data_IF_473445973401
#
_entry.id   IF_473445973401
#
_cell.length_a   1.000
_cell.length_b   1.000
_cell.length_c   1.000
_cell.angle_alpha   90.00
_cell.angle_beta   90.00
_cell.angle_gamma   90.00
#
_symmetry.space_group_name_H-M   'P 1'
#
loop_
_entity.id
_entity.type
_entity.pdbx_description
1 polymer ?
#
# COMPACT_ATOMS: atom_id res chain seq x y z
N UNK A 1 -30.58 -9.30 -25.32
CA UNK A 1 -28.99 -10.11 -25.06
C UNK A 1 -28.90 -9.08 -23.80
N UNK A 2 -29.17 -9.23 -22.88
CA UNK A 2 -28.79 -9.15 -21.69
C UNK A 2 -27.56 -9.47 -20.96
N UNK A 3 -26.71 -8.22 -21.01
CA UNK A 3 -25.35 -8.19 -20.33
C UNK A 3 -25.29 -8.10 -19.18
N UNK A 4 -24.60 -9.16 -18.74
CA UNK A 4 -24.33 -9.43 -17.88
C UNK A 4 -23.70 -7.79 -16.82
N UNK A 5 -24.24 -7.45 -16.26
CA UNK A 5 -23.62 -6.26 -15.55
C UNK A 5 -22.83 -6.59 -14.73
N UNK A 6 -21.62 -6.50 -14.66
CA UNK A 6 -20.74 -6.52 -13.21
C UNK A 6 -21.19 -5.86 -12.21
N UNK A 7 -20.70 -6.92 -11.06
CA UNK A 7 -21.87 -6.28 -9.41
C UNK A 7 -20.70 -5.39 -8.66
N UNK A 8 -19.40 -6.59 -8.81
CA UNK A 8 -18.33 -5.66 -7.97
C UNK A 8 -16.97 -6.25 -8.88
N UNK A 9 -15.74 -5.62 -8.83
CA UNK A 9 -14.28 -5.73 -8.84
C UNK A 9 -13.45 -6.53 -7.98
N UNK A 10 -12.59 -6.83 -7.87
CA UNK A 10 -11.61 -7.87 -6.93
C UNK A 10 -10.11 -7.57 -7.55
N UNK A 11 -9.06 -7.44 -7.25
CA UNK A 11 -8.27 -7.48 -7.59
C UNK A 11 -7.52 -8.97 -7.19
N UNK A 12 -6.71 -9.10 -8.44
CA UNK A 12 -6.36 -10.61 -8.65
C UNK A 12 -4.70 -10.79 -8.59
N UNK A 13 -4.02 -11.93 -8.44
CA UNK A 13 -2.86 -12.03 -9.18
C UNK A 13 -2.98 -12.97 -10.24
N UNK A 14 -2.35 -12.80 -11.49
CA UNK A 14 -2.20 -13.36 -12.46
C UNK A 14 -0.46 -13.58 -13.01
N UNK A 15 -0.47 -14.76 -13.48
CA UNK A 15 0.93 -14.97 -14.20
C UNK A 15 1.35 -14.41 -15.23
N UNK A 16 2.23 -13.63 -15.52
CA UNK A 16 2.46 -12.98 -16.90
C UNK A 16 3.46 -13.79 -17.64
N UNK A 17 4.44 -14.04 -16.88
CA UNK A 17 5.39 -15.16 -17.19
C UNK A 17 5.86 -16.45 -16.48
N UNK A 18 5.99 -17.53 -16.70
CA UNK A 18 6.69 -18.53 -15.65
C UNK A 18 7.40 -18.15 -14.36
N UNK A 19 7.53 -16.91 -14.37
CA UNK A 19 8.60 -16.35 -13.00
C UNK A 19 8.49 -14.91 -13.01
N UNK A 20 6.95 -14.70 -13.44
CA UNK A 20 6.58 -13.05 -13.10
C UNK A 20 5.03 -12.74 -12.63
N UNK A 21 4.91 -12.45 -11.49
CA UNK A 21 3.27 -12.58 -11.47
C UNK A 21 2.75 -11.09 -11.23
N UNK A 22 1.72 -10.56 -11.59
CA UNK A 22 1.29 -9.08 -11.90
C UNK A 22 -0.24 -8.84 -11.23
N UNK A 23 -0.56 -8.22 -10.65
CA UNK A 23 -1.43 -7.75 -10.20
C UNK A 23 -2.60 -7.49 -11.40
N UNK A 24 -3.67 -7.40 -11.63
CA UNK A 24 -4.81 -6.90 -12.07
C UNK A 24 -5.87 -6.51 -11.71
N UNK A 25 -7.34 -6.18 -12.02
CA UNK A 25 -8.11 -5.73 -11.77
C UNK A 25 -9.81 -6.59 -12.46
N UNK A 26 -10.15 -7.44 -11.81
CA UNK A 26 -11.49 -8.20 -12.62
C UNK A 26 -13.05 -7.99 -12.40
N UNK A 27 -13.56 -8.28 -13.03
CA UNK A 27 -14.97 -8.32 -12.51
C UNK A 27 -15.33 -9.93 -11.75
N UNK A 28 -15.69 -9.55 -10.74
CA UNK A 28 -15.98 -10.65 -9.79
C UNK A 28 -17.09 -11.80 -10.06
N UNK A 29 -18.05 -10.83 -11.09
CA UNK A 29 -19.35 -12.28 -11.88
C UNK A 29 -18.64 -12.79 -13.14
N UNK A 30 -17.77 -12.13 -13.75
CA UNK A 30 -17.80 -12.44 -15.24
C UNK A 30 -15.71 -12.69 -15.15
N UNK A 31 -15.27 -12.51 -14.29
CA UNK A 31 -13.83 -12.77 -14.05
C UNK A 31 -13.07 -11.80 -15.42
N UNK A 32 -13.53 -11.23 -16.09
CA UNK A 32 -13.59 -9.83 -17.42
C UNK A 32 -12.46 -8.68 -17.04
N UNK A 33 -11.59 -8.90 -17.24
CA UNK A 33 -10.50 -7.66 -17.16
C UNK A 33 -11.00 -6.47 -17.14
N UNK A 34 -10.94 -5.24 -16.08
CA UNK A 34 -11.04 -4.33 -16.25
C UNK A 34 -10.40 -3.68 -17.07
N UNK A 35 -9.95 -3.00 -17.96
CA UNK A 35 -9.07 -3.13 -18.92
C UNK A 35 -8.03 -1.84 -17.94
N UNK A 36 -9.01 -0.55 -18.09
CA UNK A 36 -8.17 1.07 -17.56
C UNK A 36 -7.59 0.46 -16.08
N UNK A 37 -7.95 -0.43 -15.40
CA UNK A 37 -7.84 -0.26 -13.92
C UNK A 37 -6.54 -1.17 -14.05
N UNK A 38 -6.65 -2.64 -14.97
CA UNK A 38 -5.01 -3.53 -15.30
C UNK A 38 -4.14 -2.39 -15.67
N UNK A 39 -4.85 -1.45 -17.05
CA UNK A 39 -3.28 -1.01 -17.29
C UNK A 39 -2.49 -0.06 -16.61
N UNK A 40 -3.53 0.78 -15.72
CA UNK A 40 -2.80 1.62 -14.42
C UNK A 40 -1.81 0.70 -13.63
N UNK A 41 -1.92 0.01 -13.60
CA UNK A 41 -1.23 -1.28 -12.66
C UNK A 41 -0.09 -1.31 -13.68
N UNK A 42 0.12 -2.03 -14.71
CA UNK A 42 0.60 -2.00 -15.44
C UNK A 42 1.88 -0.94 -15.35
N UNK A 43 1.21 0.55 -15.89
CA UNK A 43 1.76 1.54 -15.50
C UNK A 43 2.34 1.97 -14.49
N UNK A 44 1.69 1.66 -13.10
CA UNK A 44 2.45 1.54 -11.82
C UNK A 44 3.96 0.71 -11.63
N UNK A 45 3.69 -0.34 -12.46
CA UNK A 45 4.83 -1.50 -12.81
C UNK A 45 6.37 -1.16 -13.45
N UNK A 46 5.86 -0.74 -14.44
CA UNK A 46 6.66 0.02 -15.46
C UNK A 46 7.75 1.52 -14.95
N UNK A 47 7.10 2.30 -14.53
CA UNK A 47 7.49 3.27 -13.76
C UNK A 47 8.14 2.85 -12.12
N UNK A 48 8.89 1.41 -11.60
CA UNK A 48 9.41 0.71 -10.58
C UNK A 48 8.72 0.60 -9.79
N UNK A 49 7.30 0.59 -9.87
CA UNK A 49 7.03 0.93 -7.85
C UNK A 49 6.91 -0.45 -7.63
N UNK A 50 7.13 -0.75 -6.42
CA UNK A 50 7.46 -2.08 -5.83
C UNK A 50 6.23 -2.88 -5.50
N UNK A 51 6.28 -4.14 -5.92
CA UNK A 51 5.21 -5.41 -6.02
C UNK A 51 4.35 -5.23 -5.02
N UNK A 52 4.46 -4.58 -3.56
CA UNK A 52 3.78 -4.39 -2.75
C UNK A 52 2.69 -3.46 -2.43
N UNK A 53 3.69 -2.25 -3.25
CA UNK A 53 2.80 -0.66 -3.70
C UNK A 53 1.58 -1.33 -4.99
N UNK A 54 2.14 -2.19 -5.88
CA UNK A 54 0.93 -3.00 -6.86
C UNK A 54 -0.04 -3.15 -6.41
N UNK A 55 0.30 -4.25 -5.70
CA UNK A 55 -0.96 -5.35 -5.07
C UNK A 55 -1.94 -3.94 -3.95
N UNK A 56 -1.27 -3.54 -3.20
CA UNK A 56 -1.88 -2.52 -2.41
C UNK A 56 -2.89 -1.42 -3.63
N UNK A 57 -2.54 -0.84 -4.57
CA UNK A 57 -2.71 -0.07 -5.58
C UNK A 57 -3.98 -0.48 -6.28
N UNK A 58 -3.81 -2.24 -6.68
CA UNK A 58 -5.26 -2.94 -6.92
C UNK A 58 -6.21 -3.26 -6.23
N UNK A 59 -6.08 -3.67 -4.95
CA UNK A 59 -7.11 -3.63 -4.06
C UNK A 59 -7.74 -2.43 -4.14
N UNK A 60 -6.91 -1.02 -3.96
CA UNK A 60 -8.02 -0.03 -3.60
C UNK A 60 -8.72 0.51 -4.66
N UNK A 61 -7.98 0.26 -6.49
CA UNK A 61 -8.95 0.47 -7.16
C UNK A 61 -9.62 -0.50 -7.27
N UNK A 62 -9.89 -1.53 -7.09
CA UNK A 62 -10.96 -2.88 -7.33
C UNK A 62 -11.99 -2.66 -6.54
N UNK A 63 -11.64 -1.96 -5.21
CA UNK A 63 -13.14 -1.21 -4.22
C UNK A 63 -13.68 -0.27 -4.23
N UNK A 64 -12.85 0.68 -5.45
CA UNK A 64 -13.50 2.21 -5.76
C UNK A 64 -14.26 1.87 -6.99
N UNK A 65 -13.89 1.07 -7.94
CA UNK A 65 -14.58 0.45 -8.92
C UNK A 65 -15.52 -0.44 -8.99
N UNK A 66 -15.55 -0.94 -7.41
CA UNK A 66 -16.98 -1.81 -6.68
C UNK A 66 -18.09 -0.71 -6.54
N UNK A 67 -17.21 -0.02 -5.77
CA UNK A 67 -18.23 0.87 -4.97
C UNK A 67 -18.89 1.76 -6.01
N UNK A 68 -18.37 2.32 -7.52
CA UNK A 68 -18.88 3.07 -8.60
C UNK A 68 -19.67 1.92 -9.19
N UNK A 69 -20.06 0.94 -9.17
CA UNK A 69 -20.74 -0.02 -9.86
C UNK A 69 -21.85 -0.63 -9.13
N UNK A 70 -22.18 -0.62 -7.12
CA UNK A 70 -23.06 -0.88 -6.61
C UNK A 70 -23.65 0.75 -6.57
N UNK A 71 -23.05 1.90 -6.61
CA UNK A 71 -24.11 2.98 -6.92
C UNK A 71 -24.25 3.48 -8.07
N UNK A 72 -24.17 2.76 -9.49
CA UNK A 72 -24.21 3.25 -10.45
C UNK A 72 -23.53 4.20 -11.26
N UNK A 73 -22.41 4.61 -10.92
CA UNK A 73 -21.37 5.97 -11.19
C UNK A 73 -20.71 5.01 -12.34
N UNK A 74 -20.60 6.20 -13.35
CA UNK A 74 -19.65 5.75 -13.99
C UNK A 74 -18.44 6.21 -13.52
N UNK A 75 -17.19 5.62 -13.56
CA UNK A 75 -15.74 5.79 -12.54
C UNK A 75 -14.99 6.73 -13.49
N UNK A 76 -15.24 7.32 -14.69
CA UNK A 76 -14.54 8.25 -15.21
C UNK A 76 -15.32 9.68 -15.65
N UNK A 77 -16.32 9.58 -14.75
CA UNK A 77 -17.51 10.79 -15.15
C UNK A 77 -17.67 11.35 -13.53
N UNK A 78 -16.72 10.89 -12.62
CA UNK A 78 -17.39 10.89 -11.20
C UNK A 78 -16.99 12.46 -11.04
N UNK A 79 -17.81 13.20 -10.18
CA UNK A 79 -18.08 14.37 -9.65
C UNK A 79 -16.63 14.37 -7.99
N UNK A 80 -16.50 15.59 -7.71
CA UNK A 80 -15.58 15.53 -6.69
C UNK A 80 -16.44 15.37 -5.52
N UNK A 81 -17.75 15.71 -5.69
CA UNK A 81 -18.92 15.03 -4.52
C UNK A 81 -18.83 14.27 -4.72
N UNK A 82 -19.15 13.30 -5.67
CA UNK A 82 -19.13 11.73 -5.52
C UNK A 82 -18.31 10.76 -5.08
N UNK A 83 -16.55 11.31 -5.05
CA UNK A 83 -15.19 11.28 -4.72
C UNK A 83 -15.29 11.45 -2.82
N UNK A 84 -16.09 12.65 -2.54
CA UNK A 84 -16.23 12.46 -1.04
C UNK A 84 -17.29 11.68 -0.16
N UNK A 85 -17.95 11.56 -0.98
CA UNK A 85 -19.19 10.57 -0.73
C UNK A 85 -18.51 9.30 -0.75
N UNK A 86 -17.50 9.22 -1.69
CA UNK A 86 -16.89 8.06 -1.45
C UNK A 86 -16.06 7.38 -0.06
N UNK A 87 -15.23 9.20 0.02
CA UNK A 87 -14.22 8.72 1.50
C UNK A 87 -15.06 8.72 2.79
N UNK A 88 -16.25 8.94 2.42
CA UNK A 88 -17.13 9.71 3.98
C UNK A 88 -17.66 7.68 4.20
N UNK A 89 -18.53 7.11 3.06
CA UNK A 89 -18.35 5.71 3.16
C UNK A 89 -17.23 4.57 3.08
N UNK A 90 -16.41 4.99 3.20
CA UNK A 90 -14.82 4.25 3.47
C UNK A 90 -14.64 4.45 5.23
N UNK A 91 -15.50 4.87 5.77
CA UNK A 91 -15.35 5.06 7.19
C UNK A 91 -16.58 5.07 8.06
N UNK A 92 -17.60 5.12 7.30
CA UNK A 92 -19.16 4.97 8.15
C UNK A 92 -19.47 3.73 7.47
N UNK A 93 -18.91 2.47 6.14
CA UNK A 93 -19.36 1.33 6.23
C UNK A 93 -18.56 0.24 7.21
N UNK A 94 -19.30 -0.38 8.01
CA UNK A 94 -18.48 -1.70 8.35
C UNK A 94 -17.54 -2.79 7.40
N UNK A 95 -16.08 -2.46 7.80
CA UNK A 95 -15.79 -3.34 7.19
C UNK A 95 -16.13 -5.41 7.31
N UNK A 96 -16.36 -5.94 6.20
CA UNK A 96 -16.31 -7.71 6.30
C UNK A 96 -15.84 -8.35 7.63
N UNK A 97 -16.64 -8.90 8.36
CA UNK A 97 -16.21 -9.61 9.55
C UNK A 97 -15.01 -10.69 8.98
N UNK A 98 -13.67 -10.41 9.90
CA UNK A 98 -12.57 -11.69 9.91
C UNK A 98 -13.17 -12.84 10.49
N UNK A 99 -14.08 -12.91 11.30
CA UNK A 99 -14.67 -14.13 11.86
C UNK A 99 -15.80 -15.44 10.84
N UNK A 100 -15.36 -16.10 10.50
CA UNK A 100 -15.76 -17.42 9.47
C UNK A 100 -17.55 -17.79 10.43
N UNK A 101 -17.16 -17.40 11.44
CA UNK A 101 -18.67 -17.84 12.45
C UNK A 101 -19.44 -16.44 12.72
N UNK A 102 -19.22 -15.57 12.30
CA UNK A 102 -19.61 -14.41 12.72
C UNK A 102 -20.07 -13.82 13.64
N UNK A 103 -19.95 -12.52 14.26
CA UNK A 103 -20.43 -12.53 16.11
C UNK A 103 -18.68 -11.55 16.41
N UNK A 104 -18.29 -10.63 15.50
CA UNK A 104 -17.02 -9.87 16.50
C UNK A 104 -18.17 -8.37 16.26
N UNK A 105 -17.28 -7.29 16.83
CA UNK A 105 -17.49 -5.67 16.88
C UNK A 105 -17.42 -5.53 15.42
N UNK A 106 -18.15 -4.79 15.24
CA UNK A 106 -18.21 -3.86 14.22
C UNK A 106 -16.75 -3.30 14.17
N UNK A 107 -15.97 -3.22 12.75
CA UNK A 107 -14.39 -2.47 12.48
C UNK A 107 -14.75 -1.52 11.50
N UNK A 108 -14.65 -0.07 11.55
CA UNK A 108 -15.08 0.63 10.55
C UNK A 108 -13.07 1.00 10.21
N UNK A 109 -12.40 1.60 9.09
CA UNK A 109 -11.69 2.10 8.61
C UNK A 109 -11.12 3.66 9.06
N UNK A 110 -9.88 3.65 9.63
CA UNK A 110 -9.64 4.26 10.18
C UNK A 110 -9.18 5.42 9.00
N UNK A 111 -9.44 7.10 9.80
CA UNK A 111 -9.07 7.76 8.13
C UNK A 111 -8.17 8.44 7.45
N UNK A 112 -6.79 7.47 8.32
CA UNK A 112 -5.69 7.53 7.56
C UNK A 112 -5.71 6.54 6.11
N UNK A 113 -6.35 5.22 6.81
CA UNK A 113 -6.77 4.11 5.66
C UNK A 113 -7.59 5.02 4.65
N UNK A 114 -8.64 5.36 5.03
CA UNK A 114 -9.32 5.93 4.18
C UNK A 114 -8.76 7.10 2.78
N UNK A 115 -8.64 8.23 3.73
CA UNK A 115 -7.13 8.93 2.87
C UNK A 115 -6.28 8.21 1.58
N UNK A 116 -5.76 7.10 2.60
CA UNK A 116 -4.55 6.07 1.48
C UNK A 116 -5.39 5.45 0.06
N UNK A 117 -6.32 5.59 0.68
CA UNK A 117 -7.38 4.82 -0.22
C UNK A 117 -7.83 5.58 -1.15
N UNK A 118 -8.18 7.12 -1.31
CA UNK A 118 -8.70 7.62 -1.89
C UNK A 118 -7.71 8.55 -2.76
N UNK A 119 -6.01 8.74 -2.00
CA UNK A 119 -4.98 9.07 -2.46
C UNK A 119 -4.52 8.35 -3.80
N UNK A 120 -4.95 6.86 -3.57
CA UNK A 120 -4.50 5.78 -4.80
C UNK A 120 -5.66 6.20 -6.14
N UNK A 121 -7.13 6.17 -5.74
CA UNK A 121 -8.22 6.43 -6.61
C UNK A 121 -7.67 7.40 -7.26
N UNK A 122 -7.25 8.73 -6.50
CA UNK A 122 -7.20 9.82 -7.52
C UNK A 122 -5.58 10.03 -8.43
N UNK A 123 -4.86 9.16 -7.68
CA UNK A 123 -3.50 8.44 -8.69
C UNK A 123 -3.97 7.69 -10.18
N UNK A 124 -4.94 7.06 -9.92
CA UNK A 124 -5.58 6.42 -10.89
C UNK A 124 -6.60 7.28 -11.82
N UNK A 125 -7.32 8.38 -11.37
CA UNK A 125 -8.00 9.37 -12.11
C UNK A 125 -7.17 10.30 -13.10
N UNK A 126 -6.26 10.36 -12.30
CA UNK A 126 -5.02 11.18 -13.12
C UNK A 126 -4.12 10.49 -14.42
N UNK A 127 -3.88 8.97 -13.81
CA UNK A 127 -3.54 8.21 -14.70
C UNK A 127 -4.26 8.23 -15.90
N UNK A 128 -6.19 8.10 -15.84
CA UNK A 128 -6.73 7.75 -16.73
C UNK A 128 -7.03 9.02 -17.80
N UNK A 129 -6.50 11.08 -16.97
CA UNK A 129 -6.85 11.91 -17.48
C UNK A 129 -5.38 12.03 -18.73
N UNK A 130 -4.57 11.39 -18.24
CA UNK A 130 -2.97 11.16 -19.12
C UNK A 130 -3.55 10.36 -20.42
N UNK A 131 -4.14 9.29 -19.96
CA UNK A 131 -4.68 8.17 -21.32
C UNK A 131 -5.92 8.74 -22.36
N UNK A 132 -6.78 9.82 -21.50
CA UNK A 132 -7.71 10.26 -22.76
C UNK A 132 -9.02 9.80 -21.64
N UNK A 133 -9.23 8.97 -21.18
CA UNK A 133 -10.24 8.49 -20.35
C UNK A 133 -10.88 9.03 -19.54
N UNK A 134 -10.39 10.21 -18.61
CA UNK A 134 -11.01 10.59 -17.78
C UNK A 134 -10.78 12.95 -18.99
N UNK A 135 -12.16 12.98 -18.46
CA UNK A 135 -11.75 14.80 -18.51
C UNK A 135 -10.38 15.58 -17.47
N UNK A 136 -10.33 16.43 -17.99
CA UNK A 136 -8.67 17.03 -17.32
C UNK A 136 -9.85 18.20 -16.73
N UNK A 137 -10.95 18.41 -16.29
CA UNK A 137 -11.32 19.02 -15.50
C UNK A 137 -11.44 18.60 -14.24
N UNK A 138 -11.50 17.28 -14.14
CA UNK A 138 -11.42 16.73 -12.89
C UNK A 138 -10.51 17.10 -11.75
N UNK A 139 -9.07 16.91 -12.45
CA UNK A 139 -7.99 16.68 -11.94
C UNK A 139 -7.74 18.69 -11.33
N UNK A 140 -8.03 19.15 -12.30
CA UNK A 140 -7.90 20.49 -11.73
C UNK A 140 -8.93 20.62 -10.66
N UNK A 141 -10.22 20.08 -9.82
CA UNK A 141 -10.68 20.37 -9.17
C UNK A 141 -10.54 19.19 -7.94
N UNK A 142 -9.68 18.54 -8.34
CA UNK A 142 -9.38 17.86 -7.32
C UNK A 142 -7.69 18.19 -6.61
N UNK A 143 -6.98 18.95 -6.97
CA UNK A 143 -5.98 19.55 -6.19
C UNK A 143 -6.00 21.07 -6.00
N UNK A 144 -5.64 21.35 -4.98
CA UNK A 144 -5.37 22.61 -4.73
C UNK A 144 -3.51 23.05 -4.95
N UNK A 145 -3.40 23.82 -5.78
CA UNK A 145 -1.40 24.40 -5.04
C UNK A 145 -1.12 25.07 -3.91
N UNK A 146 -0.70 24.39 -2.77
CA UNK A 146 -0.41 24.70 -1.87
C UNK A 146 1.28 24.88 -1.36
N UNK A 147 1.54 25.98 -0.99
CA UNK A 147 2.58 26.40 -1.02
C UNK A 147 3.31 25.54 0.07
N UNK A 148 4.94 25.08 -0.14
CA UNK A 148 5.70 24.55 1.16
C UNK A 148 6.16 25.62 1.83
N UNK A 149 5.94 26.09 3.38
CA UNK A 149 6.58 26.73 3.63
C UNK A 149 8.12 26.47 4.01
N UNK A 150 8.35 25.29 4.35
CA UNK A 150 9.67 24.37 4.44
C UNK A 150 9.58 23.48 3.20
N UNK A 151 10.68 23.55 2.69
CA UNK A 151 10.95 22.22 1.52
C UNK A 151 11.84 21.04 2.29
N UNK A 152 11.32 19.82 1.75
CA UNK A 152 11.75 18.89 2.14
C UNK A 152 13.31 19.05 1.55
N UNK A 153 14.06 18.02 2.39
CA UNK A 153 16.14 17.62 1.98
C UNK A 153 16.13 17.23 0.25
N UNK A 154 16.93 18.05 -0.69
CA UNK A 154 16.99 18.18 -1.80
C UNK A 154 16.02 18.27 -3.04
N UNK A 155 14.54 19.33 -2.68
CA UNK A 155 14.22 19.94 -3.14
C UNK A 155 14.32 21.12 -3.08
N UNK A 156 14.73 21.42 -4.68
CA UNK A 156 15.28 22.74 -5.62
C UNK A 156 13.74 23.82 -5.94
N UNK A 157 13.71 25.02 -4.83
CA UNK A 157 13.15 26.04 -5.00
C UNK A 157 12.79 27.00 -6.51
N UNK A 158 14.08 26.21 -7.19
CA UNK A 158 14.26 27.18 -8.66
C UNK A 158 14.55 28.20 -8.32
N UNK A 159 15.52 29.13 -8.81
CA UNK A 159 15.33 30.31 -9.14
C UNK A 159 15.15 32.00 -7.53
N UNK A 160 13.69 31.82 -8.60
CA UNK A 160 12.85 32.66 -7.81
C UNK A 160 11.27 31.99 -7.27
N UNK A 161 11.97 31.10 -6.23
CA UNK A 161 11.11 30.12 -5.65
C UNK A 161 9.54 28.91 -6.13
N UNK A 162 9.90 29.68 -7.60
CA UNK A 162 8.49 28.72 -8.39
C UNK A 162 8.01 27.23 -8.14
N UNK A 163 9.57 26.71 -8.00
CA UNK A 163 9.00 25.53 -7.42
C UNK A 163 8.28 25.29 -5.97
N UNK A 164 8.31 25.80 -5.18
CA UNK A 164 7.73 26.08 -3.85
C UNK A 164 6.43 25.83 -3.45
N UNK A 165 5.61 25.58 -4.69
CA UNK A 165 3.97 25.02 -4.78
C UNK A 165 3.89 24.00 -4.99
N UNK A 166 3.22 22.98 -4.22
CA UNK A 166 3.36 21.40 -4.55
C UNK A 166 1.75 21.35 -4.62
N UNK A 167 1.20 20.73 -5.78
CA UNK A 167 -0.50 20.27 -5.86
C UNK A 167 -0.88 18.93 -4.18
N UNK A 168 -1.61 19.90 -3.41
CA UNK A 168 -2.54 19.55 -2.07
C UNK A 168 -3.75 18.68 -2.71
N UNK A 169 -4.50 17.47 -2.09
CA UNK A 169 -5.47 16.69 -2.42
C UNK A 169 -6.61 17.92 -1.43
N UNK A 170 -7.60 17.88 -2.25
CA UNK A 170 -8.83 18.75 -2.04
C UNK A 170 -9.44 17.44 -0.78
N UNK A 171 -9.75 16.28 -1.56
CA UNK A 171 -10.49 15.16 -0.54
C UNK A 171 -9.54 14.73 0.51
N UNK A 172 -9.75 14.96 1.81
CA UNK A 172 -8.85 14.83 2.79
C UNK A 172 -9.51 14.17 4.07
N UNK A 173 -10.12 13.26 4.58
CA UNK A 173 -10.75 13.51 6.64
C UNK A 173 -8.80 14.15 7.50
N UNK A 174 -9.66 14.25 8.56
CA UNK A 174 -8.69 15.32 9.38
C UNK A 174 -8.39 14.03 10.37
N UNK A 175 -6.96 13.44 9.76
CA UNK A 175 -6.91 12.24 10.51
C UNK A 175 -5.54 12.99 11.66
N UNK A 176 -5.88 12.18 13.25
CA UNK A 176 -5.00 12.35 13.90
C UNK A 176 -3.70 11.64 13.72
N UNK A 177 -2.35 12.17 13.65
CA UNK A 177 -1.37 11.19 14.27
C UNK A 177 -1.68 11.10 15.35
N UNK A 178 -1.30 9.37 15.43
CA UNK A 178 -1.12 9.02 17.04
C UNK A 178 0.28 9.18 17.32
N UNK A 179 1.19 9.63 16.55
CA UNK A 179 2.76 9.10 17.02
C UNK A 179 3.23 7.95 16.72
N UNK A 180 4.93 7.81 16.79
CA UNK A 180 5.09 6.79 16.83
C UNK A 180 5.07 5.52 18.41
N UNK A 181 4.31 5.10 18.51
CA UNK A 181 3.92 3.70 20.02
C UNK A 181 5.45 3.32 19.81
N UNK A 182 5.57 2.21 20.97
CA UNK A 182 6.80 1.36 21.33
C UNK A 182 5.93 1.12 22.36
N UNK A 183 6.95 -0.61 22.50
CA UNK A 183 6.86 -1.19 23.25
C UNK A 183 7.46 -1.40 24.85
N UNK A 184 6.71 -1.24 26.12
CA UNK A 184 7.83 -0.98 26.78
C UNK A 184 8.71 -2.70 27.23
N UNK A 185 9.92 -2.28 27.82
CA UNK A 185 10.75 -4.04 28.35
C UNK A 185 10.03 -4.67 28.71
N UNK A 186 9.22 -4.33 29.93
CA UNK A 186 7.91 -5.52 30.23
C UNK A 186 7.29 -6.26 28.95
N UNK A 187 6.71 -5.87 28.56
CA UNK A 187 5.47 -5.63 27.38
C UNK A 187 6.54 -6.69 26.30
N UNK A 188 7.98 -6.11 25.82
CA UNK A 188 8.61 -6.90 25.01
C UNK A 188 8.73 -8.61 25.99
N UNK A 189 9.43 -8.42 27.35
CA UNK A 189 9.11 -9.48 28.27
C UNK A 189 7.92 -10.51 28.23
N UNK A 190 7.42 -9.83 28.45
CA UNK A 190 5.73 -11.18 28.02
C UNK A 190 5.57 -11.28 26.73
N UNK A 191 5.81 -10.60 25.73
CA UNK A 191 5.81 -10.87 24.14
C UNK A 191 6.71 -12.84 24.39
N UNK A 192 8.09 -12.69 24.50
CA UNK A 192 8.59 -13.89 24.86
C UNK A 192 8.15 -14.93 25.54
N UNK A 193 8.12 -14.53 26.77
CA UNK A 193 7.11 -15.49 27.44
C UNK A 193 5.90 -16.16 26.92
N UNK A 194 5.13 -15.44 25.79
CA UNK A 194 3.62 -16.52 25.36
C UNK A 194 3.90 -16.84 24.52
N UNK A 195 5.23 -16.46 23.61
CA UNK A 195 5.67 -16.79 22.22
C UNK A 195 5.91 -18.78 22.80
N UNK A 196 4.97 -19.40 21.91
CA UNK A 196 5.25 -20.89 22.58
C UNK A 196 6.65 -21.64 21.32
N UNK A 197 6.89 -21.20 20.31
CA UNK A 197 7.90 -21.68 19.54
C UNK A 197 9.52 -20.68 19.77
N UNK A 198 10.57 -21.67 19.72
CA UNK A 198 11.85 -20.94 19.49
C UNK A 198 12.28 -19.81 18.38
N UNK A 199 11.67 -19.95 17.03
CA UNK A 199 11.27 -19.00 15.96
C UNK A 199 10.95 -17.97 16.67
N UNK A 200 9.32 -17.86 17.18
CA UNK A 200 9.09 -16.66 17.66
C UNK A 200 9.59 -15.68 18.41
N UNK A 201 10.07 -16.62 19.38
CA UNK A 201 10.57 -16.14 20.27
C UNK A 201 11.87 -15.00 19.75
N UNK A 202 13.17 -15.74 18.80
CA UNK A 202 14.10 -15.46 18.05
C UNK A 202 13.85 -14.20 17.00
N UNK A 203 12.35 -14.09 16.73
CA UNK A 203 12.11 -13.09 15.81
C UNK A 203 11.58 -12.19 16.68
N UNK A 204 10.80 -12.29 17.97
CA UNK A 204 10.88 -11.02 18.72
C UNK A 204 12.29 -9.97 18.95
N UNK A 205 12.89 -10.91 19.72
CA UNK A 205 14.49 -10.59 20.25
C UNK A 205 15.28 -9.84 19.42
N UNK A 206 15.21 -10.54 17.95
CA UNK A 206 15.79 -9.97 16.63
C UNK A 206 15.02 -8.44 16.12
N UNK A 207 14.29 -8.29 16.22
CA UNK A 207 13.14 -7.22 16.03
C UNK A 207 13.63 -5.74 17.00
N UNK A 208 13.26 -6.09 18.31
CA UNK A 208 13.18 -5.23 19.37
C UNK A 208 15.00 -5.08 19.42
N UNK A 209 16.01 -5.93 19.28
CA UNK A 209 17.59 -5.51 19.55
C UNK A 209 17.65 -5.01 18.37
N UNK A 210 17.16 -5.28 17.29
CA UNK A 210 17.97 -4.26 16.04
C UNK A 210 17.31 -3.52 15.23
N UNK A 211 16.14 -3.13 15.52
CA UNK A 211 15.17 -2.30 14.68
C UNK A 211 15.10 -2.48 13.56
N UNK A 212 15.44 -3.83 13.08
CA UNK A 212 15.24 -3.93 11.61
C UNK A 212 13.42 -4.08 11.57
N UNK A 213 12.94 -3.75 10.32
CA UNK A 213 11.75 -4.11 10.32
C UNK A 213 11.16 -5.44 9.20
N UNK A 214 9.66 -6.01 9.50
CA UNK A 214 9.81 -7.18 9.95
C UNK A 214 9.84 -7.87 8.65
N UNK A 215 9.82 -7.10 7.06
CA UNK A 215 10.37 -7.55 5.97
C UNK A 215 11.46 -8.00 5.45
N UNK A 216 12.25 -7.58 6.04
CA UNK A 216 14.44 -7.50 6.33
C UNK A 216 14.49 -9.03 7.66
N UNK A 217 13.94 -9.04 8.50
CA UNK A 217 13.69 -10.11 9.37
C UNK A 217 13.26 -11.77 8.58
N UNK A 218 12.31 -11.52 8.14
CA UNK A 218 11.81 -13.14 7.22
C UNK A 218 12.43 -12.75 5.98
N UNK A 219 13.33 -11.89 5.68
CA UNK A 219 14.14 -12.10 4.42
C UNK A 219 15.51 -12.69 4.80
N UNK A 220 16.06 -12.97 5.85
CA UNK A 220 17.11 -13.32 6.23
C UNK A 220 17.34 -14.31 5.53
N UNK A 221 18.80 -15.11 5.60
CA UNK A 221 18.79 -16.10 5.54
C UNK A 221 19.93 -16.18 6.54
N UNK A 222 20.23 -17.56 6.65
CA UNK A 222 21.58 -18.34 7.81
C UNK A 222 22.67 -17.33 7.04
N UNK A 223 22.98 -17.61 6.24
CA UNK A 223 24.23 -16.75 5.47
C UNK A 223 24.56 -15.05 5.62
N UNK A 224 23.15 -14.45 6.09
CA UNK A 224 23.04 -13.19 6.75
C UNK A 224 23.31 -13.06 7.62
N UNK A 225 23.83 -13.86 8.89
CA UNK A 225 23.87 -13.87 10.30
C UNK A 225 24.80 -13.87 11.19
N UNK A 226 25.65 -12.87 11.01
CA UNK A 226 27.40 -13.28 11.38
C UNK A 226 27.07 -12.99 13.16
N UNK A 227 27.13 -13.98 14.04
CA UNK A 227 26.91 -13.48 15.11
C UNK A 227 28.00 -13.65 16.66
N UNK A 228 29.33 -14.02 15.28
CA UNK A 228 30.72 -13.98 16.19
C UNK A 228 31.68 -12.43 15.78
N UNK A 229 32.28 -12.26 16.57
CA UNK A 229 33.17 -11.05 16.17
C UNK A 229 34.06 -11.14 14.86
N UNK A 230 34.44 -12.14 14.68
CA UNK A 230 35.28 -12.69 13.18
C UNK A 230 34.32 -12.91 12.55
N UNK A 231 33.84 -12.63 11.27
CA UNK A 231 33.03 -13.80 9.79
C UNK A 231 33.99 -13.53 8.72
N UNK A 232 35.07 -13.19 8.60
CA UNK A 232 36.02 -13.00 7.51
C UNK A 232 36.18 -14.39 6.94
N UNK A 233 36.62 -15.81 7.77
CA UNK A 233 36.18 -17.23 6.92
C UNK A 233 35.10 -17.01 6.28
N UNK A 234 34.13 -16.53 5.96
CA UNK A 234 32.77 -16.22 5.68
C UNK A 234 32.42 -15.49 4.26
N UNK A 235 33.68 -14.70 4.15
CA UNK A 235 33.40 -13.48 3.36
C UNK A 235 33.11 -12.48 3.81
N UNK A 236 33.01 -12.22 4.97
CA UNK A 236 32.74 -10.89 5.57
C UNK A 236 33.53 -9.99 6.22
N UNK A 237 33.55 -9.01 5.67
CA UNK A 237 35.17 -8.02 6.27
C UNK A 237 34.62 -6.83 7.68
N UNK A 238 32.83 -6.89 7.41
CA UNK A 238 32.26 -6.58 9.00
C UNK A 238 32.72 -6.89 9.96
N UNK A 239 33.12 -6.32 11.03
CA UNK A 239 33.78 -6.74 12.39
C UNK A 239 32.95 -7.04 13.06
N UNK A 240 32.84 -7.60 14.25
CA UNK A 240 31.97 -7.59 15.48
C UNK A 240 30.27 -8.27 14.88
N UNK A 241 29.32 -8.42 15.94
CA UNK A 241 28.44 -9.64 15.51
C UNK A 241 27.51 -8.20 14.64
N UNK A 242 27.05 -8.92 13.86
CA UNK A 242 25.88 -8.06 12.38
C UNK A 242 25.05 -8.85 11.93
N UNK A 243 23.87 -7.90 10.94
CA UNK A 243 23.06 -9.00 10.23
C UNK A 243 23.44 -8.13 8.75
N UNK A 244 22.68 -9.18 7.80
CA UNK A 244 23.31 -8.57 6.49
C UNK A 244 22.08 -8.47 5.83
N UNK A 245 21.05 -6.97 5.95
CA UNK A 245 19.65 -7.08 4.63
C UNK A 245 20.16 -7.30 3.56
N UNK A 246 20.09 -7.82 2.75
CA UNK A 246 20.45 -7.99 0.94
C UNK A 246 18.72 -8.32 0.62
N UNK A 247 18.59 -8.01 -0.57
CA UNK A 247 17.18 -7.86 -1.29
C UNK A 247 17.29 -8.77 -2.12
N UNK A 248 16.23 -9.27 -1.93
CA UNK A 248 16.41 -11.25 -2.41
C UNK A 248 14.87 -11.31 -2.90
N UNK A 249 14.79 -12.25 -3.99
CA UNK A 249 13.07 -12.63 -3.83
C UNK A 249 12.76 -13.35 -3.02
N UNK A 250 12.16 -13.52 -1.74
CA UNK A 250 12.46 -14.85 -1.06
C UNK A 250 10.89 -15.66 -1.25
N UNK A 251 10.93 -17.08 -0.62
CA UNK A 251 9.97 -18.13 -0.94
C UNK A 251 8.88 -17.74 -0.25
N UNK A 252 9.16 -17.22 1.01
CA UNK A 252 7.88 -17.02 1.74
C UNK A 252 7.37 -15.07 1.30
N UNK A 253 7.75 -14.59 0.25
CA UNK A 253 6.99 -13.39 -0.32
C UNK A 253 7.95 -12.06 0.61
N UNK A 254 8.99 -12.48 1.44
CA UNK A 254 9.27 -11.38 2.12
C UNK A 254 10.30 -10.64 1.41
N UNK A 255 10.33 -8.86 1.44
CA UNK A 255 11.09 -8.31 0.80
C UNK A 255 11.64 -7.34 1.64
N UNK A 256 13.09 -6.99 1.42
CA UNK A 256 13.59 -5.30 2.21
C UNK A 256 13.73 -4.79 1.26
N UNK A 257 12.78 -3.08 1.58
CA UNK A 257 12.54 -2.04 0.65
C UNK A 257 13.99 -1.42 0.12
#
# INVERSE_FOLDING_TARGET
MTGTFVTSYRAERAEVTKDRAAWVVIGADDYALHREGSLFLVGLRNAGRAYNTERTYAGRTALYLSYCAHQRLDWAEVTVWQLSRFLHWLVEEPLASRSRRGGGPERFRGDNTANAIVGTVCEFLAFGVRMGWVAKELLGQLTEPKYLRHLPTGYDPGEDDQHRTVRSRLIKLASLDSGIEWLTIEQIARLVEVARHARDRFLVLLLWGTGMRIGEALGLRREDMHLLPDSQAFGCQVKGPHLHVRRRLNSNGAWAK
#
